data_IF_936276726627
#
_entry.id   IF_936276726627
#
_cell.length_a   1.000
_cell.length_b   1.000
_cell.length_c   1.000
_cell.angle_alpha   90.00
_cell.angle_beta   90.00
_cell.angle_gamma   90.00
#
_symmetry.space_group_name_H-M   'P 1'
#
loop_
_entity.id
_entity.type
_entity.pdbx_description
1 polymer ?
#
# COMPACT_ATOMS: atom_id res chain seq x y z
N UNK A 1 15.36 -11.79 -20.49
CA UNK A 1 15.00 -10.60 -19.16
C UNK A 1 15.84 -11.88 -17.88
N UNK A 2 16.61 -11.65 -17.72
CA UNK A 2 17.15 -12.55 -16.45
C UNK A 2 15.88 -12.42 -15.27
N UNK A 3 15.25 -13.99 -14.81
CA UNK A 3 14.45 -14.31 -14.03
C UNK A 3 14.13 -12.78 -12.70
N UNK A 4 15.48 -12.73 -12.08
CA UNK A 4 15.63 -11.72 -11.04
C UNK A 4 15.08 -10.54 -11.65
N UNK A 5 15.37 -10.22 -12.61
CA UNK A 5 14.64 -8.86 -13.05
C UNK A 5 13.61 -8.79 -12.96
N UNK A 6 12.64 -9.66 -13.72
CA UNK A 6 11.43 -10.20 -13.66
C UNK A 6 10.76 -9.85 -12.80
N UNK A 7 11.14 -10.92 -11.69
CA UNK A 7 10.98 -10.54 -10.03
C UNK A 7 10.73 -9.41 -9.68
N UNK A 8 12.30 -9.16 -9.53
CA UNK A 8 12.20 -7.17 -8.95
C UNK A 8 11.21 -6.29 -9.82
N UNK A 9 10.98 -6.54 -10.80
CA UNK A 9 10.18 -5.37 -11.40
C UNK A 9 8.43 -5.73 -10.89
N UNK A 10 8.49 -7.33 -10.45
CA UNK A 10 6.81 -7.45 -10.16
C UNK A 10 6.82 -6.78 -8.76
N UNK A 11 7.56 -7.09 -7.96
CA UNK A 11 7.28 -6.52 -6.59
C UNK A 11 7.76 -4.75 -6.01
N UNK A 12 8.47 -4.18 -7.68
CA UNK A 12 8.43 -3.01 -7.69
C UNK A 12 7.01 -2.17 -8.14
N UNK A 13 6.48 -2.91 -8.97
CA UNK A 13 5.83 -2.34 -9.58
C UNK A 13 4.33 -2.56 -9.92
N UNK A 14 4.09 -3.95 -9.16
CA UNK A 14 3.06 -4.84 -8.88
C UNK A 14 2.66 -4.11 -7.23
N UNK A 15 2.86 -4.99 -6.02
CA UNK A 15 3.19 -5.48 -4.88
C UNK A 15 4.56 -5.97 -4.13
N UNK A 16 4.56 -5.73 -3.09
CA UNK A 16 5.88 -5.87 -2.46
C UNK A 16 5.04 -7.58 -1.87
N UNK A 17 6.70 -7.70 -2.40
CA UNK A 17 6.51 -9.67 -2.41
C UNK A 17 5.71 -10.25 -2.98
N UNK A 18 5.60 -10.26 -4.36
CA UNK A 18 5.05 -10.34 -5.33
C UNK A 18 5.95 -10.84 -6.37
N UNK A 19 7.07 -10.54 -6.29
CA UNK A 19 8.49 -10.85 -7.12
C UNK A 19 9.19 -12.14 -6.67
N UNK A 20 8.98 -12.35 -5.25
CA UNK A 20 9.26 -13.54 -4.34
C UNK A 20 8.29 -14.80 -4.86
N UNK A 21 7.01 -14.49 -4.90
CA UNK A 21 5.98 -15.71 -5.56
C UNK A 21 6.65 -16.17 -7.01
N UNK A 22 7.15 -14.56 -7.96
CA UNK A 22 7.33 -15.28 -9.37
C UNK A 22 8.75 -15.76 -9.23
N UNK A 23 9.40 -15.95 -8.36
CA UNK A 23 10.70 -17.04 -8.43
C UNK A 23 10.32 -18.27 -7.77
N UNK A 24 11.30 -19.09 -8.03
CA UNK A 24 11.15 -20.50 -7.43
C UNK A 24 10.19 -21.01 -5.86
N UNK A 25 9.60 -22.11 -6.27
CA UNK A 25 8.41 -22.36 -4.68
C UNK A 25 9.02 -22.44 -3.66
N UNK A 26 10.48 -22.46 -3.43
CA UNK A 26 11.28 -22.28 -2.04
C UNK A 26 11.72 -20.42 -1.22
N UNK A 27 11.30 -19.50 -2.59
CA UNK A 27 11.21 -18.52 -1.33
C UNK A 27 10.19 -17.55 -1.58
N UNK A 28 9.45 -18.56 -1.49
CA UNK A 28 7.79 -17.78 -1.21
C UNK A 28 7.43 -17.33 0.07
N UNK A 29 7.98 -18.07 0.83
CA UNK A 29 8.39 -17.58 2.55
C UNK A 29 9.11 -16.37 2.80
N UNK A 30 10.20 -16.07 1.96
CA UNK A 30 10.52 -14.75 1.99
C UNK A 30 9.73 -13.60 1.43
N UNK A 31 9.12 -14.18 0.51
CA UNK A 31 7.64 -12.64 -0.09
C UNK A 31 6.88 -12.63 0.95
N UNK A 32 6.14 -13.86 1.41
CA UNK A 32 5.24 -13.76 2.75
C UNK A 32 5.31 -12.40 3.90
N UNK A 33 6.58 -12.18 4.43
CA UNK A 33 7.40 -11.94 5.29
C UNK A 33 7.24 -10.21 4.72
N UNK A 34 7.13 -9.66 3.05
CA UNK A 34 6.62 -8.53 3.22
C UNK A 34 5.36 -8.29 2.50
N UNK A 35 4.76 -9.63 1.99
CA UNK A 35 3.78 -9.87 1.26
C UNK A 35 2.49 -9.25 2.19
N UNK A 36 2.60 -9.85 3.38
CA UNK A 36 1.44 -9.86 4.76
C UNK A 36 1.19 -8.53 5.34
N UNK A 37 2.32 -8.12 5.65
CA UNK A 37 2.11 -6.81 6.53
C UNK A 37 2.03 -5.90 5.45
N UNK A 38 2.61 -5.84 4.62
CA UNK A 38 2.06 -4.64 3.61
C UNK A 38 0.86 -4.80 3.06
N UNK A 39 0.05 -5.67 2.54
CA UNK A 39 -1.06 -5.96 2.13
C UNK A 39 -2.12 -5.82 3.18
N UNK A 40 -1.80 -5.98 4.84
CA UNK A 40 -2.52 -4.95 5.88
C UNK A 40 -2.72 -3.69 6.08
N UNK A 41 -1.35 -3.31 5.59
CA UNK A 41 -1.34 -1.99 5.75
C UNK A 41 -1.85 -1.37 4.59
N UNK A 42 -2.14 -1.54 3.48
CA UNK A 42 -2.94 -1.10 2.26
C UNK A 42 -4.14 -0.75 2.64
N UNK A 43 -4.80 -2.42 3.32
CA UNK A 43 -6.40 -2.50 3.10
C UNK A 43 -7.15 -1.57 4.25
N UNK A 44 -5.96 -1.57 5.25
CA UNK A 44 -6.13 -0.45 6.43
C UNK A 44 -6.13 0.83 5.82
N UNK A 45 -5.11 1.50 5.05
CA UNK A 45 -5.18 2.32 4.49
C UNK A 45 -6.62 2.62 3.46
N UNK A 46 -6.65 1.55 2.99
CA UNK A 46 -8.45 1.93 1.61
C UNK A 46 -8.86 1.81 2.41
N UNK A 47 -9.48 0.88 3.72
CA UNK A 47 -10.71 1.38 4.21
C UNK A 47 -10.94 2.57 5.17
N UNK A 48 -9.75 3.09 5.65
CA UNK A 48 -9.99 4.21 6.50
C UNK A 48 -10.38 5.31 4.78
N UNK A 49 -9.64 5.75 4.40
CA UNK A 49 -10.00 6.17 2.93
C UNK A 49 -11.56 6.57 2.11
N UNK A 50 -12.17 4.94 2.50
CA UNK A 50 -13.50 4.48 1.74
C UNK A 50 -14.52 4.91 2.83
N UNK A 51 -14.17 4.85 4.64
CA UNK A 51 -15.08 5.53 4.85
C UNK A 51 -14.86 6.57 5.45
N UNK A 52 -13.66 7.77 4.73
CA UNK A 52 -14.29 9.11 4.62
C UNK A 52 -15.06 9.30 3.35
N UNK A 53 -14.84 8.58 2.26
CA UNK A 53 -15.51 9.26 1.21
C UNK A 53 -17.10 8.95 1.17
N UNK A 54 -17.34 7.83 2.16
CA UNK A 54 -18.59 7.16 2.53
C UNK A 54 -19.26 8.25 3.13
N UNK A 55 -18.55 8.43 4.03
CA UNK A 55 -19.30 9.83 5.45
C UNK A 55 -19.57 11.24 4.68
N UNK A 56 -18.52 11.70 3.70
CA UNK A 56 -18.67 12.96 2.54
C UNK A 56 -19.49 12.24 1.32
N UNK A 57 -20.18 11.56 1.59
CA UNK A 57 -20.83 11.61 0.26
C UNK A 57 -22.54 11.34 0.95
N UNK A 58 -22.64 11.00 2.45
CA UNK A 58 -23.68 11.30 2.99
C UNK A 58 -24.14 12.78 3.68
N UNK A 59 -22.84 13.05 4.14
CA UNK A 59 -22.57 14.76 4.22
C UNK A 59 -23.56 15.76 3.38
N UNK A 60 -22.71 15.32 1.97
CA UNK A 60 -23.29 15.93 0.23
C UNK A 60 -24.60 15.48 0.19
N UNK A 61 -25.27 14.53 0.39
CA UNK A 61 -26.36 13.92 0.17
C UNK A 61 -27.72 14.98 0.64
N UNK A 62 -27.24 14.73 2.43
CA UNK A 62 -27.66 15.25 3.22
C UNK A 62 -27.60 16.86 3.29
N UNK A 63 -27.16 17.95 2.62
CA UNK A 63 -26.91 19.36 2.26
C UNK A 63 -26.07 19.74 3.28
N UNK A 64 -25.25 18.84 4.31
CA UNK A 64 -24.50 19.35 5.48
C UNK A 64 -22.87 19.86 4.92
N UNK A 65 -22.50 18.95 3.49
CA UNK A 65 -21.50 19.61 3.19
C UNK A 65 -21.97 20.28 1.90
N UNK A 66 -21.60 21.44 1.39
CA UNK A 66 -22.06 21.87 0.45
C UNK A 66 -20.81 21.21 -1.17
N UNK A 67 -21.18 20.94 -2.20
CA UNK A 67 -20.74 20.66 -3.11
C UNK A 67 -19.84 21.48 -4.09
N UNK A 68 -18.70 22.30 -3.29
CA UNK A 68 -17.69 22.66 -3.17
C UNK A 68 -16.06 22.36 -3.38
N UNK A 69 -15.71 21.95 -4.51
CA UNK A 69 -14.37 21.80 -3.95
C UNK A 69 -13.18 22.06 -2.89
N UNK A 70 -13.39 23.03 -2.57
CA UNK A 70 -12.40 23.88 -1.68
C UNK A 70 -13.17 23.69 -0.19
N UNK A 71 -14.58 23.71 -0.10
CA UNK A 71 -15.19 22.80 0.85
C UNK A 71 -15.00 21.26 1.23
N UNK A 72 -14.78 20.84 0.02
CA UNK A 72 -14.54 19.26 0.31
C UNK A 72 -13.13 19.34 0.34
N UNK A 73 -11.85 19.81 0.44
CA UNK A 73 -10.68 19.55 0.62
C UNK A 73 -10.40 19.94 1.97
N UNK A 74 -11.28 20.79 2.52
CA UNK A 74 -10.84 21.74 3.56
C UNK A 74 -11.48 20.35 4.85
N UNK A 75 -12.79 19.98 4.44
CA UNK A 75 -13.14 18.47 5.42
C UNK A 75 -13.12 17.11 5.19
N UNK A 76 -11.52 17.14 4.19
CA UNK A 76 -10.85 16.23 3.93
C UNK A 76 -9.86 16.17 4.68
N UNK A 77 -9.25 17.27 5.21
CA UNK A 77 -8.09 17.64 6.00
C UNK A 77 -8.12 17.93 7.29
N UNK A 78 -9.86 18.09 7.42
CA UNK A 78 -10.26 18.28 9.37
C UNK A 78 -10.47 16.70 9.26
N UNK A 79 -10.68 15.63 8.38
CA UNK A 79 -11.48 14.43 9.11
C UNK A 79 -9.88 13.48 9.80
N UNK A 80 -8.63 14.23 9.99
CA UNK A 80 -7.93 13.61 10.80
C UNK A 80 -7.19 12.16 10.38
N UNK A 81 -7.92 11.77 9.23
CA UNK A 81 -7.06 11.17 8.61
C UNK A 81 -5.93 10.89 8.46
N UNK A 82 -4.51 11.87 8.70
CA UNK A 82 -3.15 12.26 8.69
C UNK A 82 -2.66 11.95 10.34
N UNK A 83 -2.75 10.83 10.65
CA UNK A 83 -2.44 10.21 12.45
C UNK A 83 -2.01 9.28 12.33
N UNK A 84 -1.40 8.73 13.68
CA UNK A 84 -0.29 7.91 13.77
C UNK A 84 0.06 6.49 13.30
N UNK A 85 -1.74 5.99 13.13
CA UNK A 85 -1.99 5.05 12.85
C UNK A 85 -1.67 4.24 11.39
N UNK A 86 -2.41 5.56 10.17
CA UNK A 86 -2.30 6.06 8.99
C UNK A 86 -1.14 6.04 8.34
N UNK A 87 0.04 7.09 9.49
CA UNK A 87 1.18 7.19 9.42
C UNK A 87 2.04 5.90 9.51
N UNK A 88 1.91 5.03 10.71
CA UNK A 88 2.82 4.22 10.65
C UNK A 88 2.49 3.30 9.37
N UNK A 89 1.01 2.84 9.03
CA UNK A 89 0.68 1.62 7.74
C UNK A 89 1.75 2.04 6.62
N UNK A 90 1.30 3.84 6.07
CA UNK A 90 2.05 4.22 5.75
C UNK A 90 3.72 4.19 5.41
N UNK A 91 4.74 3.82 6.55
CA UNK A 91 5.46 3.71 6.47
C UNK A 91 6.01 2.30 6.32
N UNK A 92 5.19 1.43 7.07
CA UNK A 92 5.16 0.15 7.01
C UNK A 92 5.01 -0.66 5.17
N UNK A 93 4.34 0.07 4.33
CA UNK A 93 4.02 0.03 3.37
C UNK A 93 5.20 0.05 2.24
N UNK A 94 5.64 1.73 3.19
CA UNK A 94 7.07 2.12 1.91
C UNK A 94 8.21 1.18 1.94
N UNK A 95 8.71 0.72 4.03
CA UNK A 95 9.78 -0.34 4.31
C UNK A 95 9.34 -1.43 3.55
N UNK A 96 8.42 -1.86 3.52
CA UNK A 96 8.06 -3.33 3.33
C UNK A 96 7.96 -3.20 1.65
N UNK A 97 8.21 -2.02 1.08
CA UNK A 97 8.06 -1.85 -0.57
C UNK A 97 9.68 -1.81 -0.70
N UNK A 98 10.18 -0.82 0.07
CA UNK A 98 12.04 -1.13 -0.42
C UNK A 98 12.81 -2.53 0.11
N UNK A 99 12.41 -2.74 1.10
CA UNK A 99 12.78 -3.96 1.71
C UNK A 99 12.58 -5.18 0.65
N UNK A 100 11.22 -5.64 0.26
CA UNK A 100 11.38 -6.33 -0.66
C UNK A 100 11.85 -6.21 -1.97
N UNK A 101 11.70 -5.23 -2.60
CA UNK A 101 13.22 -4.88 -3.81
C UNK A 101 14.45 -5.29 -3.56
N UNK A 102 14.66 -4.62 -2.59
CA UNK A 102 16.52 -4.75 -2.41
C UNK A 102 16.59 -6.41 -2.03
N UNK A 103 15.95 -7.34 -0.98
CA UNK A 103 15.86 -8.69 -1.21
C UNK A 103 15.84 -9.50 -2.24
N UNK A 104 14.61 -8.93 -3.26
CA UNK A 104 14.44 -10.21 -4.61
C UNK A 104 15.83 -9.61 -5.28
N UNK A 105 16.24 -8.54 -5.56
CA UNK A 105 17.82 -8.17 -6.30
C UNK A 105 18.52 -8.62 -5.90
N UNK A 106 18.91 -9.22 -4.13
CA UNK A 106 20.05 -9.53 -3.69
C UNK A 106 20.16 -11.22 -3.76
N UNK A 107 18.27 -11.95 -4.04
CA UNK A 107 18.43 -13.05 -3.99
C UNK A 107 18.36 -13.62 -5.37
N UNK A 108 18.26 -12.19 -6.29
CA UNK A 108 19.18 -12.67 -7.95
C UNK A 108 20.60 -12.45 -8.49
N UNK A 109 21.63 -12.47 -7.36
CA UNK A 109 22.83 -12.08 -7.47
C UNK A 109 23.24 -13.67 -7.13
N UNK A 110 22.35 -14.23 -6.44
CA UNK A 110 23.02 -16.07 -5.91
C UNK A 110 22.38 -17.17 -6.79
N UNK A 111 21.67 -16.34 -7.96
CA UNK A 111 21.28 -17.52 -8.66
C UNK A 111 22.39 -17.09 -10.03
#
# INVERSE_FOLDING_TARGET
MKASIKAALISALLFPGLGHLALRPRRTGRGMLFLLPTAAAALYLLSTMLHLVYQLQDELDSGKLALDPIVILQRVHAAGIDNAATNLAAAVLLVGWIGALLDVLWLGKRD
#
